data_IF_467648564303
#
_entry.id   IF_467648564303
#
_cell.length_a   1.000
_cell.length_b   1.000
_cell.length_c   1.000
_cell.angle_alpha   90.00
_cell.angle_beta   90.00
_cell.angle_gamma   90.00
#
_symmetry.space_group_name_H-M   'P 1'
#
loop_
_entity.id
_entity.type
_entity.pdbx_description
1 polymer ?
#
# COMPACT_ATOMS: atom_id res chain seq x y z
N UNK A 1 13.15 5.81 2.27
CA UNK A 1 12.01 5.44 2.67
C UNK A 1 11.68 3.80 2.47
N UNK A 2 10.91 2.61 2.88
CA UNK A 2 10.26 1.63 2.47
C UNK A 2 9.10 1.59 2.23
N UNK A 3 8.46 0.81 1.45
CA UNK A 3 7.14 1.27 0.72
C UNK A 3 6.97 -0.86 1.25
N UNK A 4 5.64 -1.59 1.44
CA UNK A 4 5.45 -2.54 1.49
C UNK A 4 3.94 -3.52 1.51
N UNK A 5 3.64 -3.81 1.48
CA UNK A 5 2.39 -4.15 1.50
C UNK A 5 2.47 -5.95 2.50
N UNK A 6 0.65 -5.95 3.13
CA UNK A 6 0.73 -7.34 3.75
C UNK A 6 -1.46 -7.72 3.43
N UNK A 7 -1.13 -9.37 3.61
CA UNK A 7 -2.63 -9.48 3.82
C UNK A 7 -2.29 -10.83 4.59
N UNK A 8 -3.49 -11.11 5.59
CA UNK A 8 -3.84 -12.13 5.82
C UNK A 8 -3.19 -13.57 5.32
N UNK A 9 -3.43 -13.63 4.12
CA UNK A 9 -2.43 -14.66 3.39
C UNK A 9 -1.06 -14.67 3.40
N UNK A 10 -0.64 -14.04 3.84
CA UNK A 10 0.77 -13.23 4.14
C UNK A 10 1.26 -11.61 3.51
N UNK A 11 2.66 -12.17 3.34
CA UNK A 11 3.87 -11.17 3.27
C UNK A 11 3.82 -10.35 1.56
N UNK A 12 3.31 -9.60 0.62
CA UNK A 12 3.69 -8.41 -0.61
C UNK A 12 5.19 -8.45 -0.45
N UNK A 13 5.41 -7.37 -1.39
CA UNK A 13 6.26 -7.11 -1.99
C UNK A 13 6.78 -5.85 -1.07
N UNK A 14 8.06 -5.89 -0.64
CA UNK A 14 9.10 -5.16 0.26
C UNK A 14 9.54 -4.27 -1.09
N UNK A 15 9.57 -2.90 -1.02
CA UNK A 15 10.11 -2.14 -1.89
C UNK A 15 11.54 -0.78 -1.16
N UNK A 16 12.71 -0.90 -1.38
CA UNK A 16 13.10 0.39 -0.73
C UNK A 16 13.04 1.48 -1.84
N UNK A 17 12.83 2.53 -1.24
CA UNK A 17 13.00 3.89 -1.97
C UNK A 17 13.70 4.93 -1.88
N UNK A 18 14.68 5.28 -2.46
CA UNK A 18 15.84 6.60 -2.43
C UNK A 18 14.90 7.30 -2.58
N UNK A 19 14.97 8.69 -1.76
CA UNK A 19 14.28 9.54 -1.98
C UNK A 19 12.50 10.28 -1.75
N UNK A 20 12.37 11.40 -2.31
CA UNK A 20 10.90 12.02 -1.92
C UNK A 20 9.81 10.81 -2.80
N UNK A 21 8.86 10.40 -2.21
CA UNK A 21 7.75 9.96 -2.92
C UNK A 21 6.44 11.10 -3.31
N UNK A 22 5.65 11.26 -4.35
CA UNK A 22 5.08 12.01 -5.15
C UNK A 22 3.67 10.98 -5.14
N UNK A 23 2.78 11.90 -6.04
CA UNK A 23 1.52 11.06 -6.38
C UNK A 23 2.16 9.94 -7.60
N UNK A 24 2.53 10.18 -9.24
CA UNK A 24 3.33 9.52 -9.81
C UNK A 24 4.16 8.81 -9.45
N UNK A 25 5.07 8.87 -8.74
CA UNK A 25 6.03 7.79 -8.03
C UNK A 25 4.95 6.39 -7.41
N UNK A 26 4.08 7.05 -6.03
CA UNK A 26 3.21 6.30 -5.24
C UNK A 26 2.68 4.97 -6.74
N UNK A 27 1.78 5.60 -7.60
CA UNK A 27 1.51 4.92 -9.08
C UNK A 27 2.18 4.13 -9.27
N UNK A 28 3.25 3.84 -9.45
CA UNK A 28 4.49 3.27 -10.31
C UNK A 28 4.79 2.22 -8.96
N UNK A 29 5.14 2.84 -8.26
CA UNK A 29 4.89 1.21 -6.70
C UNK A 29 3.85 0.95 -6.93
N UNK A 30 2.34 0.95 -7.04
CA UNK A 30 1.45 0.07 -7.15
C UNK A 30 1.40 -0.64 -8.22
N UNK A 31 1.57 -0.12 -9.56
CA UNK A 31 1.73 -1.05 -10.64
C UNK A 31 2.54 -1.80 -10.63
N UNK A 32 4.01 -1.79 -10.35
CA UNK A 32 5.31 -2.85 -10.01
C UNK A 32 4.92 -3.88 -8.97
N UNK A 33 4.83 -3.10 -8.03
CA UNK A 33 4.24 -3.86 -6.42
C UNK A 33 2.94 -4.26 -6.04
N UNK A 34 2.27 -3.31 -5.83
CA UNK A 34 1.00 -3.77 -5.44
C UNK A 34 0.22 -4.94 -6.42
N UNK A 35 -0.02 -4.55 -7.61
CA UNK A 35 -1.05 -5.49 -8.49
C UNK A 35 -0.05 -6.76 -8.40
N UNK A 36 1.56 -6.88 -8.67
CA UNK A 36 1.67 -8.34 -8.29
C UNK A 36 1.41 -9.12 -7.19
N UNK A 37 1.54 -8.28 -6.24
CA UNK A 37 1.63 -8.45 -4.67
C UNK A 37 -0.28 -9.19 -4.84
N UNK A 38 -1.49 -8.19 -5.16
CA UNK A 38 -2.65 -8.60 -5.40
C UNK A 38 -2.64 -9.60 -5.96
N UNK A 39 -2.29 -9.93 -7.22
CA UNK A 39 -3.18 -11.29 -7.89
C UNK A 39 -1.84 -12.65 -7.31
N UNK A 40 -0.67 -12.32 -6.63
CA UNK A 40 -0.51 -13.16 -6.18
C UNK A 40 -0.96 -13.81 -4.58
N UNK A 41 -1.02 -12.95 -4.18
CA UNK A 41 -1.73 -13.23 -2.31
C UNK A 41 -3.40 -13.54 -2.84
N UNK A 42 -4.57 -12.91 -3.27
CA UNK A 42 -5.30 -13.14 -3.40
C UNK A 42 -6.22 -13.99 -4.89
N UNK A 43 -5.21 -14.08 -5.98
CA UNK A 43 -5.38 -15.58 -6.94
C UNK A 43 -7.02 -15.09 -7.45
N UNK A 44 -7.39 -13.74 -7.66
CA UNK A 44 -8.78 -13.38 -8.28
C UNK A 44 -9.92 -13.22 -7.44
N UNK A 45 -9.45 -13.71 -5.90
CA UNK A 45 -10.81 -12.98 -5.27
C UNK A 45 -10.50 -11.48 -4.80
N UNK A 46 -11.79 -11.03 -4.55
CA UNK A 46 -11.74 -9.72 -3.70
C UNK A 46 -11.39 -9.40 -2.63
N UNK A 47 -10.62 -7.95 -3.16
CA UNK A 47 -10.07 -7.68 -1.62
C UNK A 47 -10.38 -5.92 -1.73
N UNK A 48 -9.77 -5.55 -0.57
CA UNK A 48 -9.75 -3.83 -0.54
C UNK A 48 -8.41 -3.66 -0.44
N UNK A 49 -7.88 -2.98 -0.40
CA UNK A 49 -7.27 -2.07 -0.76
C UNK A 49 -6.76 -1.01 0.71
N UNK A 50 -5.79 -1.26 1.44
CA UNK A 50 -6.11 -0.11 2.42
C UNK A 50 -4.38 0.94 2.25
N UNK A 51 -4.36 2.22 2.57
CA UNK A 51 -3.70 3.10 2.89
C UNK A 51 -4.11 4.08 3.45
N UNK A 52 -3.40 5.09 3.74
CA UNK A 52 -3.14 6.06 4.75
C UNK A 52 -3.51 7.11 4.10
N UNK A 53 -4.10 8.74 4.34
CA UNK A 53 -4.58 9.79 3.80
C UNK A 53 -3.14 10.36 3.66
N UNK A 54 -2.18 9.99 3.23
CA UNK A 54 -0.79 10.57 2.86
C UNK A 54 -1.27 11.51 1.25
N UNK A 55 -0.67 12.72 1.04
CA UNK A 55 -1.19 13.63 0.18
C UNK A 55 -0.88 13.22 -1.25
N UNK A 56 0.45 11.95 -1.88
CA UNK A 56 0.50 11.26 -2.76
C UNK A 56 -0.73 9.92 -2.82
N UNK A 57 -1.51 9.51 -1.55
CA UNK A 57 -2.27 8.62 -1.98
C UNK A 57 -3.81 9.22 -2.12
N UNK A 58 -4.11 10.41 -1.60
CA UNK A 58 -5.07 11.45 -1.75
C UNK A 58 -5.06 12.01 -2.95
N UNK A 59 -4.00 12.20 -3.68
CA UNK A 59 -4.08 12.91 -5.09
C UNK A 59 -5.05 12.35 -6.16
N UNK A 60 -5.34 13.70 -6.61
CA UNK A 60 -6.30 13.20 -7.83
C UNK A 60 -6.03 12.19 -9.09
N UNK A 61 -4.64 12.40 -8.98
CA UNK A 61 -4.11 11.49 -10.48
C UNK A 61 -3.76 9.84 -9.70
N UNK A 62 -3.92 9.75 -8.27
CA UNK A 62 -3.72 8.63 -7.74
C UNK A 62 -5.18 8.18 -7.37
N UNK A 63 -6.36 8.72 -7.04
CA UNK A 63 -7.44 8.34 -6.66
C UNK A 63 -8.12 7.65 -8.16
N UNK A 64 -7.60 8.61 -9.39
CA UNK A 64 -8.06 8.62 -10.88
C UNK A 64 -7.87 7.19 -11.42
N UNK A 65 -6.21 6.97 -10.96
CA UNK A 65 -5.48 5.27 -11.16
C UNK A 65 -6.20 3.76 -10.42
N UNK A 66 -6.96 4.36 -9.09
CA UNK A 66 -7.72 3.56 -8.20
C UNK A 66 -8.54 3.05 -8.74
N UNK A 67 -9.52 4.08 -9.34
CA UNK A 67 -11.13 4.29 -9.94
C UNK A 67 -11.30 3.67 -10.87
N UNK A 68 -10.12 3.71 -12.02
CA UNK A 68 -9.89 3.37 -13.47
C UNK A 68 -9.54 2.22 -13.28
N UNK A 69 -8.93 1.55 -12.18
CA UNK A 69 -8.00 0.53 -12.01
C UNK A 69 -9.63 -0.74 -11.54
N UNK A 70 -10.98 -0.09 -10.49
CA UNK A 70 -11.50 -0.75 -10.36
C UNK A 70 -11.17 -1.36 -8.98
N UNK A 71 -10.08 -0.44 -8.21
CA UNK A 71 -9.64 -1.10 -6.74
C UNK A 71 -10.48 -0.62 -5.95
N UNK A 72 -11.14 -1.27 -5.04
CA UNK A 72 -11.93 -1.03 -3.82
C UNK A 72 -10.93 -0.58 -2.78
N UNK A 73 -10.82 1.01 -2.41
CA UNK A 73 -10.13 1.72 -1.54
C UNK A 73 -10.69 1.24 0.06
N UNK A 74 -10.60 1.13 0.82
CA UNK A 74 -10.63 1.16 2.49
C UNK A 74 -10.47 2.74 2.70
N UNK A 75 -11.98 3.58 3.20
CA UNK A 75 -11.84 4.70 4.23
C UNK A 75 -11.01 4.56 5.20
N UNK A 76 -10.12 5.58 5.50
CA UNK A 76 -9.38 5.50 6.38
C UNK A 76 -9.39 6.61 7.28
N UNK A 77 -9.39 6.20 8.51
CA UNK A 77 -9.19 7.49 9.50
C UNK A 77 -8.14 8.49 9.85
N UNK A 78 -7.89 9.75 9.76
CA UNK A 78 -6.41 10.39 9.54
C UNK A 78 -5.67 10.32 10.90
N UNK A 79 -4.60 10.01 10.71
CA UNK A 79 -4.08 10.19 12.10
C UNK A 79 -3.48 8.68 13.16
N UNK A 80 -4.46 7.80 12.34
CA UNK A 80 -4.61 6.73 12.81
C UNK A 80 -3.58 5.54 12.40
N UNK A 81 -1.92 5.07 12.95
CA UNK A 81 -1.43 4.48 12.25
C UNK A 81 -1.82 3.06 13.14
N UNK A 82 -2.40 3.12 14.51
CA UNK A 82 -2.23 1.90 15.45
C UNK A 82 -3.90 1.18 14.86
N UNK A 83 -3.83 1.63 13.97
CA UNK A 83 -5.26 0.77 12.82
C UNK A 83 -4.93 -0.38 12.17
N UNK A 84 -3.43 -0.05 11.40
CA UNK A 84 -3.02 -0.58 10.34
C UNK A 84 -2.14 -1.66 11.03
N UNK A 85 -2.48 -3.13 10.44
CA UNK A 85 -2.04 -4.12 11.15
C UNK A 85 -0.19 -4.38 10.60
N UNK A 86 0.14 -3.24 9.20
CA UNK A 86 1.22 -3.43 9.03
C UNK A 86 2.05 -2.56 9.68
N UNK A 87 1.95 -1.90 11.00
CA UNK A 87 2.82 -1.28 11.70
C UNK A 87 3.50 -1.86 12.94
N UNK A 88 3.05 -2.93 12.62
CA UNK A 88 3.06 -4.21 14.02
C UNK A 88 4.11 -4.72 13.09
N UNK A 89 4.42 -4.80 11.96
CA UNK A 89 5.48 -5.52 10.91
C UNK A 89 6.53 -4.67 10.79
N UNK A 90 6.29 -3.43 10.94
CA UNK A 90 7.72 -2.52 10.13
C UNK A 90 7.91 -2.53 11.95
N UNK A 91 7.61 -2.34 13.17
CA UNK A 91 8.00 -2.53 14.86
C UNK A 91 8.74 -3.16 14.68
N UNK A 92 8.64 -5.39 14.28
CA UNK A 92 9.04 -6.09 14.57
C UNK A 92 10.54 -5.47 13.62
N UNK A 93 10.23 -5.47 12.48
CA UNK A 93 11.37 -5.18 11.20
C UNK A 93 12.51 -4.18 12.02
N UNK A 94 12.02 -3.06 12.49
CA UNK A 94 12.79 -2.37 13.11
C UNK A 94 14.32 -2.92 14.05
N UNK A 95 12.73 -3.75 15.26
CA UNK A 95 13.59 -4.26 16.03
C UNK A 95 14.84 -5.34 15.81
N UNK A 96 14.26 -5.80 14.80
CA UNK A 96 16.02 -6.94 14.12
C UNK A 96 17.11 -6.48 13.15
N UNK A 97 17.01 -5.30 12.97
CA UNK A 97 18.07 -4.42 12.31
C UNK A 97 18.41 -3.70 13.64
#
# INVERSE_FOLDING_TARGET
>A
MVWGCMSACGMGSLHIWKGTINAERYIQVLEQHMLPSRRCLFQGRPCIFQHDNARPHTASITTSWLRRRRIRVLKWPACSPDLSPIENIWRIIKRKM
#
